data_IF_081674082241
#
_entry.id   IF_081674082241
#
_cell.length_a   1.000
_cell.length_b   1.000
_cell.length_c   1.000
_cell.angle_alpha   90.00
_cell.angle_beta   90.00
_cell.angle_gamma   90.00
#
_symmetry.space_group_name_H-M   'P 1'
#
loop_
_entity.id
_entity.type
_entity.pdbx_description
1 polymer ?
#
# COMPACT_ATOMS: atom_id res chain seq x y z
N UNK A 1 3.44 -15.09 -49.45
CA UNK A 1 2.70 -14.87 -49.63
C UNK A 1 1.55 -14.40 -48.28
N UNK A 2 1.20 -13.05 -48.99
CA UNK A 2 0.39 -12.45 -48.03
C UNK A 2 -0.97 -11.85 -48.54
N UNK A 3 -2.36 -11.82 -48.10
CA UNK A 3 -3.22 -11.18 -48.34
C UNK A 3 -4.62 -11.31 -47.66
N UNK A 4 -4.25 -9.53 -46.97
CA UNK A 4 -5.35 -9.12 -46.28
C UNK A 4 -6.42 -9.06 -47.49
N UNK A 5 -7.89 -9.11 -47.28
CA UNK A 5 -9.17 -8.62 -47.37
C UNK A 5 -10.59 -9.66 -47.49
N UNK A 6 -11.10 -9.19 -47.20
CA UNK A 6 -12.58 -9.20 -46.96
C UNK A 6 -13.47 -8.25 -46.25
N UNK A 7 -13.90 -6.90 -46.91
CA UNK A 7 -15.02 -6.26 -47.41
C UNK A 7 -16.06 -5.88 -46.24
N UNK A 8 -16.01 -4.91 -45.95
CA UNK A 8 -16.95 -3.81 -46.00
C UNK A 8 -18.76 -3.72 -46.60
N UNK A 9 -19.22 -3.46 -45.64
CA UNK A 9 -20.69 -3.13 -45.25
C UNK A 9 -21.60 -2.04 -44.71
N UNK A 10 -21.59 -1.11 -45.69
CA UNK A 10 -22.45 -0.09 -44.60
C UNK A 10 -23.78 -0.06 -45.44
N UNK A 11 -24.82 -0.15 -44.91
CA UNK A 11 -26.31 0.26 -44.93
C UNK A 11 -26.94 1.28 -43.98
N UNK A 12 -27.35 2.60 -43.84
CA UNK A 12 -28.25 3.31 -43.44
C UNK A 12 -29.41 3.01 -43.75
N UNK A 13 -30.36 2.89 -42.56
CA UNK A 13 -32.18 3.40 -42.57
C UNK A 13 -32.48 3.95 -41.47
N UNK A 14 -32.81 5.21 -41.89
CA UNK A 14 -33.92 5.79 -41.10
C UNK A 14 -35.01 5.12 -41.15
N UNK A 15 -35.92 4.67 -39.97
CA UNK A 15 -37.48 4.71 -39.40
C UNK A 15 -37.70 5.45 -38.36
N UNK A 16 -39.05 6.05 -38.73
CA UNK A 16 -39.33 7.04 -37.43
C UNK A 16 -40.75 6.16 -36.92
N UNK A 17 -41.26 6.90 -35.03
CA UNK A 17 -42.20 6.95 -35.34
C UNK A 17 -42.62 5.48 -34.14
N UNK A 18 -43.30 6.04 -32.99
CA UNK A 18 -44.66 5.50 -31.81
C UNK A 18 -44.41 4.20 -31.22
N UNK A 19 -43.63 4.34 -29.80
CA UNK A 19 -44.99 4.19 -28.84
C UNK A 19 -45.63 2.38 -28.72
N UNK A 20 -45.19 1.74 -27.83
CA UNK A 20 -46.21 1.22 -27.20
C UNK A 20 -45.66 0.59 -26.36
N UNK A 21 -45.32 0.73 -25.13
CA UNK A 21 -45.35 0.33 -23.90
C UNK A 21 -45.44 -1.31 -23.66
N UNK A 22 -44.46 -2.11 -22.66
CA UNK A 22 -44.50 -3.40 -22.19
C UNK A 22 -43.45 -3.02 -21.25
N UNK A 23 -44.06 -3.03 -20.17
CA UNK A 23 -43.48 -3.55 -18.72
C UNK A 23 -43.14 -4.47 -18.80
N UNK A 24 -41.40 -4.62 -18.47
CA UNK A 24 -40.38 -5.69 -17.98
C UNK A 24 -39.44 -5.35 -17.27
N UNK A 25 -39.62 -5.53 -15.77
CA UNK A 25 -38.81 -5.02 -15.13
C UNK A 25 -37.87 -6.14 -14.80
N UNK A 26 -36.60 -5.77 -15.24
CA UNK A 26 -35.36 -6.69 -15.01
C UNK A 26 -34.21 -5.45 -14.12
N UNK A 27 -34.64 -5.59 -13.18
CA UNK A 27 -33.55 -5.15 -12.04
C UNK A 27 -32.41 -5.83 -12.03
N UNK A 28 -31.69 -5.34 -12.90
CA UNK A 28 -29.75 -5.88 -13.51
C UNK A 28 -29.30 -4.85 -12.52
N UNK A 29 -29.03 -5.18 -11.15
CA UNK A 29 -27.75 -4.77 -10.38
C UNK A 29 -26.51 -5.19 -11.05
N UNK A 30 -26.26 -4.58 -12.10
CA UNK A 30 -25.15 -3.84 -12.73
C UNK A 30 -24.22 -3.07 -11.29
N UNK A 31 -23.82 -4.07 -10.11
CA UNK A 31 -22.82 -3.42 -9.65
C UNK A 31 -21.22 -2.97 -10.36
N UNK A 32 -21.77 -1.68 -10.84
CA UNK A 32 -20.32 -0.81 -11.10
C UNK A 32 -19.57 -1.26 -10.18
N UNK A 33 -18.44 -1.63 -10.34
CA UNK A 33 -17.37 -2.01 -9.78
C UNK A 33 -16.17 -0.54 -10.10
N UNK A 34 -16.41 0.36 -9.08
CA UNK A 34 -15.87 1.81 -8.91
C UNK A 34 -14.61 1.26 -8.43
N UNK A 35 -13.79 2.12 -8.85
CA UNK A 35 -12.34 1.80 -8.47
C UNK A 35 -12.17 2.78 -7.22
N UNK A 36 -12.17 2.30 -6.03
CA UNK A 36 -11.81 2.89 -4.40
C UNK A 36 -10.51 3.66 -4.97
N UNK A 37 -10.52 4.67 -5.47
CA UNK A 37 -9.73 5.83 -5.26
C UNK A 37 -9.65 6.05 -3.59
N UNK A 38 -8.45 6.15 -3.15
CA UNK A 38 -8.54 6.76 -1.54
C UNK A 38 -9.48 8.01 -1.62
N UNK A 39 -9.94 7.72 -0.32
CA UNK A 39 -10.88 9.20 -0.27
C UNK A 39 -10.22 10.22 -0.21
N UNK A 40 -10.48 11.06 -1.33
CA UNK A 40 -9.45 12.49 -1.82
C UNK A 40 -10.62 13.19 -1.31
N UNK A 41 -10.77 12.80 0.00
CA UNK A 41 -11.78 14.15 1.05
C UNK A 41 -10.46 14.94 1.39
N UNK A 42 -10.22 16.26 1.20
CA UNK A 42 -9.09 17.08 1.97
C UNK A 42 -9.28 17.16 3.24
N UNK A 43 -8.20 16.92 4.22
CA UNK A 43 -8.59 16.53 5.31
C UNK A 43 -8.71 18.13 5.90
N UNK A 44 -10.17 18.21 6.48
CA UNK A 44 -10.63 19.57 6.83
C UNK A 44 -8.94 20.40 7.47
N UNK A 45 -9.19 21.66 6.97
CA UNK A 45 -7.83 21.99 6.92
C UNK A 45 -6.50 21.63 8.06
N UNK A 46 -5.87 21.40 7.76
CA UNK A 46 -4.82 20.24 8.65
C UNK A 46 -4.05 21.52 9.25
N UNK A 47 -4.57 21.26 10.42
CA UNK A 47 -3.86 22.49 11.39
C UNK A 47 -2.35 22.83 10.34
N UNK A 48 -2.11 23.87 9.67
CA UNK A 48 -0.49 24.62 9.38
C UNK A 48 -0.09 24.21 10.78
N UNK A 49 0.57 23.30 10.76
CA UNK A 49 1.62 23.24 12.11
C UNK A 49 2.13 23.56 12.15
N UNK A 50 2.44 25.07 13.08
CA UNK A 50 3.16 25.68 12.73
C UNK A 50 4.97 25.71 11.98
N UNK A 51 5.12 26.88 11.23
CA UNK A 51 6.21 25.99 10.45
C UNK A 51 7.43 26.54 11.29
N UNK A 52 7.68 25.34 12.12
CA UNK A 52 8.52 24.82 13.07
C UNK A 52 9.59 24.88 12.09
N UNK A 53 10.52 26.09 12.83
CA UNK A 53 12.03 26.25 11.79
C UNK A 53 12.74 25.24 12.58
N UNK A 54 12.40 23.72 11.88
CA UNK A 54 13.35 22.56 11.98
C UNK A 54 14.77 22.58 11.76
N UNK A 55 15.40 22.80 12.88
CA UNK A 55 16.61 23.90 12.83
C UNK A 55 17.54 22.57 12.40
N UNK A 56 16.79 20.89 12.48
CA UNK A 56 17.41 19.36 12.18
C UNK A 56 16.18 18.56 11.79
N UNK A 57 16.41 17.45 11.33
CA UNK A 57 15.55 16.59 10.78
C UNK A 57 16.25 14.81 11.04
N UNK A 58 15.31 14.43 12.08
CA UNK A 58 16.12 12.93 12.81
C UNK A 58 14.98 12.20 12.03
N UNK A 59 15.62 10.95 10.90
CA UNK A 59 14.96 9.93 10.23
C UNK A 59 15.25 8.33 10.91
N UNK A 60 14.16 7.77 10.99
CA UNK A 60 14.53 5.83 11.39
C UNK A 60 13.97 5.42 10.25
N UNK A 61 15.31 4.82 9.53
CA UNK A 61 15.07 3.58 8.70
C UNK A 61 14.93 2.23 9.42
N UNK A 62 14.19 1.06 8.74
CA UNK A 62 14.01 -0.39 9.03
C UNK A 62 15.21 -0.94 9.23
N UNK A 63 15.59 -1.57 9.95
CA UNK A 63 16.73 -2.72 10.29
C UNK A 63 16.21 -3.71 9.09
N UNK A 64 17.34 -4.35 8.68
CA UNK A 64 17.22 -5.76 8.15
C UNK A 64 18.46 -6.58 8.22
N UNK A 65 17.76 -7.54 8.20
CA UNK A 65 19.46 -8.83 9.08
C UNK A 65 20.37 -8.99 8.16
N UNK A 66 19.73 -8.67 6.53
CA UNK A 66 20.19 -9.11 5.40
C UNK A 66 20.89 -8.17 4.28
N UNK A 67 20.72 -6.73 4.87
CA UNK A 67 21.34 -5.30 4.21
C UNK A 67 22.29 -5.39 4.14
N UNK A 68 23.24 -5.39 3.60
CA UNK A 68 24.93 -5.11 3.77
C UNK A 68 24.75 -3.48 3.56
N UNK A 69 25.18 -2.93 4.12
CA UNK A 69 26.07 -1.38 3.70
C UNK A 69 24.98 -0.74 4.52
N UNK A 70 23.85 -0.93 5.07
CA UNK A 70 22.77 -0.12 5.57
C UNK A 70 23.31 0.96 6.02
N UNK A 71 23.75 1.80 6.97
CA UNK A 71 24.57 2.28 7.27
C UNK A 71 25.16 3.81 6.63
N UNK A 72 25.72 3.11 5.55
CA UNK A 72 26.40 3.80 4.02
C UNK A 72 25.01 4.33 3.32
N UNK A 73 24.06 3.19 2.81
CA UNK A 73 23.34 3.94 2.34
C UNK A 73 22.32 5.03 2.82
N UNK A 74 21.65 4.77 3.96
CA UNK A 74 20.92 5.79 4.89
C UNK A 74 21.85 7.02 5.53
N UNK A 75 23.02 7.10 4.99
CA UNK A 75 23.77 8.04 5.03
C UNK A 75 23.84 8.92 3.71
N UNK A 76 23.83 8.13 2.85
CA UNK A 76 24.11 8.73 1.59
C UNK A 76 22.25 9.88 1.59
N UNK A 77 21.03 9.25 1.92
CA UNK A 77 19.77 9.80 2.01
C UNK A 77 20.02 10.77 2.71
N UNK A 78 20.63 10.59 3.63
CA UNK A 78 20.51 11.64 5.15
C UNK A 78 21.19 12.92 4.49
N UNK A 79 22.66 12.72 4.05
CA UNK A 79 23.66 13.24 3.09
C UNK A 79 23.08 14.39 1.47
N UNK A 80 22.16 13.74 1.43
CA UNK A 80 20.81 14.50 0.43
C UNK A 80 19.59 15.23 0.68
N UNK A 81 19.22 14.82 1.41
CA UNK A 81 18.42 15.38 2.02
C UNK A 81 18.81 16.48 2.76
N UNK A 82 19.90 16.48 2.92
CA UNK A 82 20.12 17.44 4.54
C UNK A 82 20.93 18.94 3.43
N UNK A 83 21.14 18.16 2.25
CA UNK A 83 21.82 19.40 0.89
C UNK A 83 20.38 20.34 0.51
N UNK A 84 19.56 19.45 0.00
CA UNK A 84 18.15 19.92 -0.66
C UNK A 84 17.46 21.04 0.66
N UNK A 85 17.35 20.67 1.76
CA UNK A 85 16.62 21.44 2.98
C UNK A 85 17.45 22.63 3.70
N UNK A 86 19.21 22.18 3.27
CA UNK A 86 19.50 23.81 3.86
C UNK A 86 19.61 23.75 5.78
N UNK A 87 19.05 21.92 6.13
CA UNK A 87 19.19 21.97 7.26
C UNK A 87 19.84 20.22 7.63
N UNK A 88 20.36 20.28 9.07
CA UNK A 88 20.98 18.94 9.82
C UNK A 88 20.24 17.83 9.25
N UNK A 89 20.31 16.85 8.84
CA UNK A 89 19.35 15.20 8.46
C UNK A 89 20.41 13.98 9.46
N UNK A 90 19.68 13.52 10.16
CA UNK A 90 20.32 12.31 10.95
C UNK A 90 19.25 11.13 10.35
N UNK A 91 20.36 9.94 10.02
CA UNK A 91 19.66 9.06 9.47
C UNK A 91 19.90 8.35 11.16
N UNK A 92 18.69 7.60 11.35
CA UNK A 92 19.24 5.95 12.77
C UNK A 92 18.37 4.74 12.06
N UNK A 93 18.50 4.07 13.01
CA UNK A 93 18.85 2.76 12.13
C UNK A 93 18.29 1.69 13.22
N UNK A 94 16.46 1.52 13.29
CA UNK A 94 16.25 0.38 14.42
C UNK A 94 14.59 -0.50 13.62
N UNK A 95 14.85 -1.73 14.90
CA UNK A 95 13.49 -2.36 14.37
C UNK A 95 12.27 -1.31 14.92
N UNK A 96 11.21 -1.81 14.09
CA UNK A 96 9.04 -1.06 14.12
C UNK A 96 9.39 -0.69 15.14
N UNK A 97 9.82 -1.47 16.57
CA UNK A 97 9.12 -1.22 17.50
C UNK A 97 9.59 0.05 18.32
N UNK A 98 10.89 -0.01 18.33
CA UNK A 98 11.83 1.06 18.57
C UNK A 98 11.56 2.50 18.55
N UNK A 99 11.37 2.20 16.71
CA UNK A 99 11.02 3.72 15.70
C UNK A 99 9.38 4.33 15.92
N UNK A 100 8.51 3.57 16.68
CA UNK A 100 7.65 3.91 17.23
C UNK A 100 7.72 4.56 18.85
N UNK A 101 8.65 3.74 19.21
CA UNK A 101 8.90 4.44 20.33
C UNK A 101 10.05 5.72 20.13
N UNK A 102 10.84 6.03 19.59
CA UNK A 102 11.42 7.15 19.33
C UNK A 102 10.70 8.26 18.87
N UNK A 103 9.37 8.12 17.98
CA UNK A 103 8.49 8.88 17.34
C UNK A 103 7.86 9.68 18.90
N UNK A 104 7.35 8.33 19.22
CA UNK A 104 6.78 8.81 20.42
C UNK A 104 7.66 10.31 22.05
N UNK A 105 8.70 9.45 22.07
CA UNK A 105 9.52 10.03 22.92
C UNK A 105 10.30 11.24 22.41
N UNK A 106 9.53 12.09 21.01
CA UNK A 106 10.12 13.14 20.25
C UNK A 106 11.18 13.02 20.08
N UNK A 107 12.07 11.64 19.62
CA UNK A 107 13.25 11.67 19.17
C UNK A 107 13.66 11.28 18.16
N UNK A 108 12.26 11.23 17.16
CA UNK A 108 12.66 11.05 15.77
C UNK A 108 11.26 12.00 15.09
N UNK A 109 11.91 12.55 14.00
CA UNK A 109 10.58 13.22 13.58
C UNK A 109 10.02 12.64 12.04
N UNK A 110 10.80 11.52 11.75
CA UNK A 110 9.93 10.84 10.58
C UNK A 110 10.43 9.38 10.68
N UNK A 111 9.78 8.63 10.72
CA UNK A 111 10.08 7.30 10.30
C UNK A 111 9.64 6.26 9.35
N UNK A 112 10.26 5.03 8.73
CA UNK A 112 9.98 4.50 7.48
C UNK A 112 9.46 3.15 8.51
N UNK A 113 8.20 2.72 8.46
CA UNK A 113 7.14 1.91 8.80
C UNK A 113 6.79 0.65 8.21
N UNK A 114 6.58 -0.42 8.83
CA UNK A 114 5.76 -1.46 8.31
C UNK A 114 4.32 -1.07 8.49
N UNK A 115 3.28 -2.29 7.88
CA UNK A 115 1.80 -1.06 7.92
C UNK A 115 1.42 -1.80 9.60
N UNK A 116 1.54 -2.30 10.37
CA UNK A 116 1.06 -2.39 11.59
C UNK A 116 1.52 -1.54 12.68
N UNK A 117 2.87 -0.95 12.64
CA UNK A 117 4.15 -0.56 13.29
C UNK A 117 3.08 1.16 13.16
N UNK A 118 3.07 0.96 11.47
CA UNK A 118 2.48 3.08 11.35
C UNK A 118 1.21 3.20 11.83
N UNK A 119 -0.16 1.92 11.87
CA UNK A 119 -0.92 2.23 13.15
C UNK A 119 -0.62 2.60 13.97
N UNK A 120 0.10 1.51 15.07
CA UNK A 120 0.38 2.25 15.78
C UNK A 120 1.48 3.25 16.35
N UNK A 121 2.39 3.99 15.22
CA UNK A 121 2.83 5.25 15.68
C UNK A 121 1.53 6.44 15.66
N UNK A 122 0.18 6.25 14.57
CA UNK A 122 -1.23 6.86 14.66
C UNK A 122 -1.21 6.92 16.35
N UNK A 123 -1.92 5.64 17.16
CA UNK A 123 -2.30 5.94 18.36
C UNK A 123 -1.57 6.02 19.27
N UNK A 124 -0.17 6.17 19.12
CA UNK A 124 0.46 6.22 20.28
C UNK A 124 1.47 7.36 20.48
N UNK A 125 2.04 7.64 19.07
CA UNK A 125 2.84 8.79 19.10
C UNK A 125 2.02 10.09 18.48
N UNK A 126 0.99 10.05 17.85
CA UNK A 126 0.04 10.97 17.36
C UNK A 126 0.53 11.06 15.96
N UNK A 127 1.79 10.50 15.65
CA UNK A 127 2.08 10.50 14.13
C UNK A 127 1.05 10.45 13.29
N UNK A 128 1.46 10.78 11.70
CA UNK A 128 0.43 10.70 10.56
C UNK A 128 1.15 9.87 9.51
N UNK A 129 0.53 9.09 8.81
CA UNK A 129 1.26 8.79 7.86
C UNK A 129 1.03 9.66 6.47
N UNK A 130 1.87 10.30 6.21
CA UNK A 130 2.62 11.12 4.76
C UNK A 130 3.11 10.45 3.29
N UNK A 131 3.23 9.56 3.66
CA UNK A 131 4.04 9.11 2.59
C UNK A 131 3.50 7.39 2.38
N UNK A 132 3.06 6.72 1.47
CA UNK A 132 3.26 5.24 1.09
C UNK A 132 4.24 4.96 0.03
N UNK A 133 4.73 4.00 0.07
CA UNK A 133 6.05 3.17 -0.92
C UNK A 133 5.44 2.90 -1.57
N UNK A 134 5.75 3.14 -3.07
CA UNK A 134 5.42 2.40 -4.75
C UNK A 134 6.67 2.10 -5.23
N UNK A 135 6.30 0.61 -5.13
CA UNK A 135 7.59 -0.28 -6.42
C UNK A 135 6.74 -1.29 -7.49
N UNK A 136 7.55 -0.24 -8.76
CA UNK A 136 6.92 -1.33 -9.93
C UNK A 136 7.38 -2.28 -9.70
N UNK A 137 8.73 -3.25 -9.43
CA UNK A 137 9.32 -3.89 -9.43
C UNK A 137 8.22 -5.10 -8.08
N UNK A 138 7.57 -4.99 -7.66
CA UNK A 138 6.70 -5.33 -6.63
C UNK A 138 5.27 -5.28 -6.62
N UNK A 139 3.85 -4.29 -6.06
CA UNK A 139 3.20 -4.92 -5.85
C UNK A 139 2.33 -3.25 -7.02
N UNK A 140 3.36 -2.63 -7.73
CA UNK A 140 2.81 -1.37 -8.40
C UNK A 140 1.37 -0.30 -7.87
N UNK A 141 1.78 -0.44 -6.48
CA UNK A 141 0.79 0.50 -5.83
C UNK A 141 1.20 -0.13 -3.86
N UNK A 142 0.47 0.89 -3.76
CA UNK A 142 0.60 1.41 -1.95
C UNK A 142 -0.26 0.20 -1.17
N UNK A 143 -0.60 -0.99 -1.68
CA UNK A 143 -0.90 -1.92 -0.85
C UNK A 143 -0.21 -3.30 -1.93
N UNK A 144 -0.28 -4.36 -0.95
CA UNK A 144 0.53 -5.25 -0.89
C UNK A 144 -0.79 -6.61 -0.23
N UNK A 145 -0.90 -7.49 -0.97
CA UNK A 145 -1.55 -8.86 -0.46
C UNK A 145 -0.69 -9.76 0.59
N UNK A 146 -1.16 -9.87 1.57
CA UNK A 146 -1.00 -10.83 2.81
C UNK A 146 -1.16 -12.65 2.34
N UNK A 147 -0.16 -12.96 1.91
CA UNK A 147 -0.96 -14.62 1.47
C UNK A 147 0.27 -15.89 2.42
N UNK A 148 -0.51 -16.92 2.28
CA UNK A 148 -0.01 -18.22 2.38
C UNK A 148 0.69 -19.16 1.97
N UNK A 149 2.16 -19.18 1.99
CA UNK A 149 2.87 -19.60 0.80
C UNK A 149 3.42 -21.44 1.59
N UNK A 150 3.09 -22.31 0.57
CA UNK A 150 2.94 -23.40 1.05
C UNK A 150 3.95 -24.12 0.13
N UNK A 151 4.79 -25.74 0.63
CA UNK A 151 5.64 -26.27 -0.23
C UNK A 151 4.80 -27.34 -1.63
N UNK A 152 5.50 -27.11 -2.76
CA UNK A 152 4.78 -27.07 -4.05
C UNK A 152 4.22 -28.73 -4.31
N UNK A 153 4.74 -29.74 -3.19
CA UNK A 153 4.02 -31.11 -2.65
C UNK A 153 3.76 -30.86 -1.57
N UNK A 154 3.13 -30.21 -0.76
CA UNK A 154 2.20 -29.60 0.69
C UNK A 154 0.97 -30.57 -0.32
N UNK A 155 0.26 -31.37 1.24
CA UNK A 155 -1.09 -31.40 0.69
C UNK A 155 -1.87 -30.20 0.57
N UNK A 156 -1.81 -29.08 1.93
CA UNK A 156 -2.66 -28.06 1.79
C UNK A 156 -2.86 -27.53 0.66
N UNK A 157 -4.23 -27.57 0.07
CA UNK A 157 -4.62 -26.74 -1.72
C UNK A 157 -5.87 -25.57 -1.25
N UNK A 158 -6.01 -24.91 -2.01
CA UNK A 158 -7.26 -24.09 -1.51
C UNK A 158 -8.47 -25.31 -1.53
N UNK A 159 -9.86 -24.66 -0.81
CA UNK A 159 -11.22 -25.24 -0.69
C UNK A 159 -11.94 -24.89 -1.47
N UNK A 160 -13.20 -25.34 -1.60
CA UNK A 160 -14.42 -24.63 -2.23
C UNK A 160 -14.92 -23.13 -0.86
N UNK A 161 -14.58 -23.23 0.17
CA UNK A 161 -14.58 -22.00 0.65
C UNK A 161 -13.04 -21.36 2.07
N UNK A 162 -12.92 -19.95 1.73
CA UNK A 162 -11.82 -19.48 2.35
C UNK A 162 -12.04 -20.14 3.88
N UNK A 163 -13.11 -20.22 4.66
CA UNK A 163 -12.79 -20.77 6.23
C UNK A 163 -12.47 -22.61 5.89
N UNK A 164 -12.81 -23.24 4.91
CA UNK A 164 -12.57 -24.40 5.28
C UNK A 164 -10.59 -24.69 4.68
N UNK A 165 -10.09 -23.80 3.50
CA UNK A 165 -9.09 -23.45 3.12
C UNK A 165 -8.10 -22.99 4.37
N UNK A 166 -8.48 -22.05 5.29
CA UNK A 166 -7.89 -21.66 6.29
C UNK A 166 -7.51 -23.06 7.30
N UNK A 167 -8.94 -23.20 7.69
CA UNK A 167 -8.89 -24.36 8.68
C UNK A 167 -7.69 -25.66 8.67
N UNK A 168 -7.43 -25.91 7.37
CA UNK A 168 -6.64 -26.94 7.15
C UNK A 168 -5.11 -26.50 7.62
N UNK A 169 -4.60 -24.95 8.27
CA UNK A 169 -3.48 -24.56 9.13
C UNK A 169 -3.63 -24.88 10.49
N UNK A 170 -4.60 -25.28 11.09
CA UNK A 170 -4.50 -25.41 12.34
C UNK A 170 -4.35 -26.76 12.76
N UNK A 171 -3.58 -26.58 13.90
CA UNK A 171 -1.82 -27.22 14.32
C UNK A 171 -1.13 -27.23 13.76
N UNK A 172 -0.75 -26.65 12.37
CA UNK A 172 0.45 -26.86 11.78
C UNK A 172 1.56 -25.63 12.35
N UNK A 173 2.46 -25.76 12.06
CA UNK A 173 3.71 -24.87 12.17
C UNK A 173 3.74 -23.85 10.90
N UNK A 174 3.59 -22.58 10.77
CA UNK A 174 3.76 -21.34 10.76
C UNK A 174 4.80 -20.36 11.08
N UNK A 175 5.76 -20.12 9.87
CA UNK A 175 6.74 -19.11 10.03
C UNK A 175 6.00 -17.77 10.11
N UNK A 176 6.24 -16.73 10.25
CA UNK A 176 5.75 -15.68 10.22
C UNK A 176 7.50 -14.74 9.76
N UNK A 177 6.82 -13.55 9.08
CA UNK A 177 8.48 -12.65 8.97
C UNK A 177 8.32 -11.79 9.97
N UNK A 178 8.21 -11.52 11.17
CA UNK A 178 8.22 -10.92 12.66
C UNK A 178 7.09 -11.12 13.71
N UNK A 179 7.54 -10.83 14.96
CA UNK A 179 6.34 -11.25 15.43
C UNK A 179 5.36 -10.01 15.52
N UNK A 180 5.08 -9.02 14.79
CA UNK A 180 3.86 -8.32 14.51
C UNK A 180 3.34 -8.47 13.46
N UNK A 181 4.11 -9.65 12.24
CA UNK A 181 3.53 -9.59 11.04
C UNK A 181 2.54 -10.70 10.95
N UNK A 182 1.51 -10.76 11.27
CA UNK A 182 0.61 -11.77 11.19
C UNK A 182 -0.94 -11.20 11.04
#
# INVERSE_FOLDING_TARGET
MNLNQFLTGKRKFLIASTLATVTSLFVSNVVKTQPTVANSNPPAAAPLLLTKNLKNLTIVFPSRKDAPNLQEQVGKVANFLSRELGIPVKAQISDDTAAVEALRANRADVAFLSSRPALKAEGLANSRLYLAEVRSNYSGRYTYNSIFVVAKNSPLTPKASTKATLEQLRGKKIAFTSPTSG
#
